data_IF_147349002903
#
_entry.id   IF_147349002903
#
_cell.length_a   1.000
_cell.length_b   1.000
_cell.length_c   1.000
_cell.angle_alpha   90.00
_cell.angle_beta   90.00
_cell.angle_gamma   90.00
#
_symmetry.space_group_name_H-M   'P 1'
#
loop_
_entity.id
_entity.type
_entity.pdbx_description
1 polymer ?
#
# COMPACT_ATOMS: atom_id res chain seq x y z
N UNK A 1 2.65 -16.39 3.76
CA UNK A 1 0.92 -15.91 3.65
C UNK A 1 1.16 -14.28 3.53
N UNK A 2 0.66 -13.84 2.62
CA UNK A 2 0.82 -12.11 2.65
C UNK A 2 -0.82 -11.49 3.38
N UNK A 3 -0.46 -10.10 3.49
CA UNK A 3 -1.40 -9.91 4.20
C UNK A 3 -0.97 -8.34 4.16
N UNK A 4 -1.84 -6.95 3.64
CA UNK A 4 -1.91 -5.82 3.88
C UNK A 4 -2.54 -5.09 4.75
N UNK A 5 -2.30 -4.33 5.51
CA UNK A 5 -3.11 -3.07 6.12
C UNK A 5 -3.11 -2.07 6.15
N UNK A 6 -4.12 -1.73 5.58
CA UNK A 6 -4.21 0.02 4.95
C UNK A 6 -4.50 0.88 6.39
N UNK A 7 -3.81 1.94 5.99
CA UNK A 7 -3.98 2.85 7.77
C UNK A 7 -4.80 4.36 6.88
N UNK A 8 -5.76 4.35 7.95
CA UNK A 8 -6.74 5.31 7.52
C UNK A 8 -7.05 6.22 9.03
N UNK A 9 -6.63 7.64 8.90
CA UNK A 9 -7.61 8.20 9.78
C UNK A 9 -8.79 9.22 8.88
N UNK A 10 -9.21 9.47 9.67
CA UNK A 10 -10.63 10.99 9.79
C UNK A 10 -11.16 10.27 8.19
N UNK A 11 -11.00 8.92 7.94
CA UNK A 11 -11.56 8.59 6.49
C UNK A 11 -10.74 8.85 5.42
N UNK A 12 -9.58 9.25 5.82
CA UNK A 12 -8.66 9.74 4.77
C UNK A 12 -7.20 8.27 5.05
N UNK A 13 -7.29 7.81 3.67
CA UNK A 13 -5.97 6.75 3.62
C UNK A 13 -4.71 7.47 3.77
N UNK A 14 -3.75 7.21 4.19
CA UNK A 14 -2.36 7.72 4.51
C UNK A 14 -1.34 6.77 4.36
N UNK A 15 -0.96 5.19 4.10
CA UNK A 15 -0.33 4.68 4.03
C UNK A 15 -0.67 3.04 3.94
N UNK A 16 0.44 1.90 3.85
CA UNK A 16 -0.41 0.65 3.97
C UNK A 16 1.19 -0.48 4.60
N UNK A 17 0.85 -1.26 5.37
CA UNK A 17 2.01 -2.28 5.80
C UNK A 17 1.73 -3.84 5.00
N UNK A 18 2.57 -4.20 4.46
CA UNK A 18 2.63 -5.27 3.75
C UNK A 18 3.34 -6.06 4.53
N UNK A 19 2.82 -7.40 5.20
CA UNK A 19 3.49 -8.36 5.81
C UNK A 19 3.26 -9.96 5.08
N UNK A 20 4.47 -10.62 5.15
CA UNK A 20 5.18 -11.80 4.68
C UNK A 20 6.27 -11.56 4.05
N UNK A 21 6.25 -12.15 2.77
CA UNK A 21 6.81 -11.97 1.89
C UNK A 21 6.72 -11.28 0.46
N UNK A 22 6.37 -10.27 0.65
CA UNK A 22 6.47 -9.13 -0.43
C UNK A 22 7.20 -8.87 -0.68
N UNK A 23 7.97 -8.65 -1.66
CA UNK A 23 9.13 -8.30 -2.08
C UNK A 23 10.11 -8.99 -1.71
N UNK A 24 9.96 -10.08 -0.95
CA UNK A 24 11.94 -11.02 -0.61
C UNK A 24 11.77 -12.76 -1.20
N UNK A 25 10.55 -12.60 -1.81
CA UNK A 25 10.53 -13.89 -2.61
C UNK A 25 11.70 -13.88 -4.10
N UNK A 26 11.70 -14.92 -4.30
CA UNK A 26 13.14 -15.11 -5.76
C UNK A 26 12.05 -14.15 -6.57
N UNK A 27 12.36 -13.49 -7.53
CA UNK A 27 12.15 -13.14 -8.88
C UNK A 27 11.32 -14.25 -9.79
N UNK A 28 10.28 -14.13 -9.93
CA UNK A 28 9.56 -14.72 -10.94
C UNK A 28 9.01 -15.83 -10.17
N UNK A 29 9.09 -16.30 -9.48
CA UNK A 29 8.47 -16.94 -8.46
C UNK A 29 6.49 -16.53 -8.13
N UNK A 30 6.44 -16.32 -8.12
CA UNK A 30 5.44 -15.55 -7.65
C UNK A 30 4.86 -14.33 -7.90
N UNK A 31 4.04 -14.12 -9.47
CA UNK A 31 3.75 -13.15 -9.95
C UNK A 31 2.81 -11.94 -8.79
N UNK A 32 1.86 -13.00 -8.55
CA UNK A 32 1.00 -12.19 -7.42
C UNK A 32 2.21 -11.06 -6.52
N UNK A 33 3.07 -11.73 -6.02
CA UNK A 33 4.01 -10.76 -5.00
C UNK A 33 4.84 -9.77 -5.78
N UNK A 34 5.23 -10.18 -7.34
CA UNK A 34 6.20 -9.08 -8.30
C UNK A 34 5.14 -8.10 -8.40
N UNK A 35 3.85 -8.44 -8.55
CA UNK A 35 2.95 -7.15 -9.07
C UNK A 35 2.58 -6.35 -7.53
N UNK A 36 2.48 -6.62 -6.46
CA UNK A 36 2.19 -5.84 -5.12
C UNK A 36 3.96 -4.89 -4.71
N UNK A 37 5.00 -5.76 -4.89
CA UNK A 37 6.00 -4.87 -5.07
C UNK A 37 6.21 -3.39 -5.97
N UNK A 38 5.77 -3.88 -7.28
CA UNK A 38 5.79 -3.13 -8.77
C UNK A 38 4.97 -2.15 -8.23
N UNK A 39 3.86 -2.24 -7.56
CA UNK A 39 2.85 -0.80 -6.96
C UNK A 39 3.28 -0.26 -5.77
N UNK A 40 3.65 -0.96 -5.01
CA UNK A 40 4.35 -0.36 -3.72
C UNK A 40 5.72 0.55 -4.55
N UNK A 41 6.27 0.28 -5.04
CA UNK A 41 7.35 1.50 -5.74
C UNK A 41 7.14 2.62 -6.57
N UNK A 42 5.77 2.03 -7.39
CA UNK A 42 5.01 2.78 -8.06
C UNK A 42 4.69 3.99 -7.63
N UNK A 43 3.88 3.71 -5.81
CA UNK A 43 3.24 4.49 -5.38
C UNK A 43 4.73 5.36 -4.68
N UNK A 44 5.71 5.16 -4.40
CA UNK A 44 6.68 5.48 -3.74
C UNK A 44 7.20 6.49 -4.42
N UNK A 45 7.52 6.25 -6.16
CA UNK A 45 7.68 7.21 -6.93
C UNK A 45 7.12 7.92 -7.12
N UNK A 46 5.94 7.93 -7.18
CA UNK A 46 4.89 9.24 -7.64
C UNK A 46 4.65 9.70 -6.24
N UNK A 47 5.09 9.63 -5.21
CA UNK A 47 4.61 10.67 -3.92
C UNK A 47 6.01 11.45 -4.10
N UNK A 48 7.27 11.00 -4.00
CA UNK A 48 8.24 11.29 -3.71
C UNK A 48 8.56 12.11 -4.88
N UNK A 49 8.81 11.39 -6.42
CA UNK A 49 9.27 12.34 -7.66
C UNK A 49 8.55 13.05 -8.08
N UNK A 50 6.90 12.64 -8.58
CA UNK A 50 6.26 13.26 -9.21
C UNK A 50 5.72 14.21 -8.41
N UNK A 51 5.07 14.59 -6.90
CA UNK A 51 4.02 15.05 -6.30
C UNK A 51 5.12 15.71 -5.42
N UNK A 52 6.34 15.47 -5.51
CA UNK A 52 7.31 16.20 -4.50
C UNK A 52 7.21 16.05 -2.86
N UNK A 53 6.44 15.34 -2.69
CA UNK A 53 5.75 15.27 -1.19
C UNK A 53 6.94 14.04 -0.64
N UNK A 54 6.67 14.17 0.60
CA UNK A 54 7.57 12.95 1.54
C UNK A 54 6.60 11.89 1.86
N UNK A 55 7.47 11.08 1.90
CA UNK A 55 6.93 9.58 2.21
C UNK A 55 8.44 8.72 2.80
N UNK A 56 7.27 7.83 3.81
CA UNK A 56 8.19 7.02 5.30
C UNK A 56 7.82 6.02 4.51
N UNK A 57 9.03 4.95 4.20
CA UNK A 57 9.68 3.85 3.41
C UNK A 57 10.09 3.36 4.17
N UNK A 58 9.69 1.81 4.79
CA UNK A 58 10.74 1.24 5.79
C UNK A 58 10.41 -0.62 5.35
N UNK A 59 11.95 -1.00 4.92
CA UNK A 59 12.10 -2.45 5.17
C UNK A 59 12.61 -3.29 5.82
N UNK A 60 11.58 -3.92 6.38
CA UNK A 60 11.99 -4.69 7.80
C UNK A 60 12.27 -6.20 7.09
N UNK A 61 13.57 -6.84 6.58
CA UNK A 61 13.90 -7.98 6.32
C UNK A 61 13.70 -9.45 7.11
N UNK A 62 13.59 -8.86 8.37
CA UNK A 62 13.65 -9.95 9.71
C UNK A 62 12.18 -10.34 9.87
N UNK A 63 11.58 -9.03 9.56
CA UNK A 63 10.25 -9.37 9.63
C UNK A 63 9.08 -9.66 8.57
N UNK A 64 9.73 -9.72 7.81
CA UNK A 64 9.28 -9.38 5.88
C UNK A 64 8.13 -8.59 6.01
N UNK A 65 8.06 -7.33 6.42
CA UNK A 65 7.48 -6.34 6.74
C UNK A 65 7.90 -5.11 5.69
N UNK A 66 6.72 -4.25 5.06
CA UNK A 66 7.09 -3.33 4.34
C UNK A 66 5.73 -2.25 4.54
N UNK A 67 6.83 -0.97 5.08
CA UNK A 67 5.71 -0.46 5.54
C UNK A 67 5.59 1.16 4.87
N UNK A 68 4.82 1.88 4.12
CA UNK A 68 4.80 3.00 3.17
C UNK A 68 3.57 4.25 3.70
N UNK A 69 4.14 5.20 4.19
CA UNK A 69 3.00 6.03 5.07
C UNK A 69 3.47 6.96 4.29
N UNK A 70 2.84 8.02 4.30
CA UNK A 70 2.87 9.86 4.00
C UNK A 70 1.95 10.70 4.48
N UNK A 71 2.83 11.78 5.36
CA UNK A 71 2.16 12.86 5.90
C UNK A 71 1.16 13.54 5.32
N UNK A 72 1.58 13.76 3.43
CA UNK A 72 1.26 14.65 2.75
C UNK A 72 -0.18 14.10 2.65
N UNK A 73 -0.64 13.27 2.70
CA UNK A 73 -2.14 12.73 2.88
C UNK A 73 -2.94 13.28 3.55
N UNK A 74 -2.41 13.69 4.84
CA UNK A 74 -3.43 14.75 5.89
C UNK A 74 -3.38 15.97 6.03
N UNK A 75 -4.42 16.35 6.75
CA UNK A 75 -4.65 17.89 6.43
C UNK A 75 -3.92 18.40 7.55
N UNK A 76 -3.48 17.59 8.72
CA UNK A 76 -2.64 18.26 9.77
C UNK A 76 -1.16 18.40 9.46
N UNK A 77 -1.00 17.92 8.20
CA UNK A 77 0.68 17.87 8.10
C UNK A 77 0.79 18.64 6.57
N UNK A 78 -0.14 18.96 5.83
CA UNK A 78 -0.03 19.23 4.52
C UNK A 78 -1.34 19.80 4.57
N UNK A 79 -0.98 21.57 3.93
CA UNK A 79 -1.47 22.58 4.01
C UNK A 79 -2.51 22.46 2.29
N UNK A 80 -1.58 22.04 1.26
CA UNK A 80 -1.94 21.88 -0.38
C UNK A 80 -3.19 20.75 -0.23
N UNK A 81 -4.46 21.34 -0.80
CA UNK A 81 -5.37 20.63 -0.89
C UNK A 81 -5.34 19.65 -2.26
N UNK A 82 -4.33 20.03 -3.43
CA UNK A 82 -4.01 19.06 -4.54
C UNK A 82 -2.75 18.09 -4.24
N UNK A 83 -1.99 18.11 -3.41
CA UNK A 83 -1.25 17.19 -2.36
C UNK A 83 -1.66 16.35 -1.92
N UNK A 84 -2.45 16.75 -0.90
CA UNK A 84 -3.39 15.76 0.00
C UNK A 84 -4.65 14.82 -0.88
N UNK A 85 -5.23 15.17 -2.01
CA UNK A 85 -5.90 14.52 -2.62
C UNK A 85 -5.22 13.64 -3.73
N UNK A 86 -3.93 13.87 -4.33
CA UNK A 86 -2.77 13.34 -5.04
C UNK A 86 -2.19 12.03 -4.13
N UNK A 87 -2.09 12.57 -3.06
CA UNK A 87 -1.03 11.34 -2.24
C UNK A 87 -2.23 10.27 -1.56
N UNK A 88 -3.19 11.09 -1.04
CA UNK A 88 -4.50 9.83 -0.24
C UNK A 88 -5.14 9.29 -1.66
N UNK A 89 -5.24 9.93 -2.66
CA UNK A 89 -6.34 9.20 -3.83
C UNK A 89 -5.15 8.08 -4.20
N UNK A 90 -3.16 7.59 -4.10
CA UNK A 90 -2.80 6.75 -4.42
C UNK A 90 -3.25 5.94 -3.57
N UNK A 91 -2.94 5.82 -2.73
CA UNK A 91 -3.51 5.25 -1.36
C UNK A 91 -4.21 4.07 -1.37
N UNK A 92 -5.98 5.35 -1.58
CA UNK A 92 -7.33 4.65 -2.01
C UNK A 92 -7.42 3.99 -2.75
N UNK A 93 -6.73 4.00 -3.82
CA UNK A 93 -6.51 3.63 -5.21
C UNK A 93 -5.85 2.00 -5.12
N UNK A 94 -5.15 1.79 -4.34
CA UNK A 94 -4.70 0.39 -4.14
C UNK A 94 -5.64 -0.48 -3.36
N UNK A 95 -5.80 0.37 -2.88
CA UNK A 95 -7.11 -0.52 -1.96
C UNK A 95 -7.97 -0.87 -2.48
N UNK A 96 -8.25 0.02 -3.52
CA UNK A 96 -9.48 0.19 -4.40
C UNK A 96 -9.65 -1.43 -5.08
N UNK A 97 -8.47 -1.40 -5.44
CA UNK A 97 -7.72 -2.39 -6.55
C UNK A 97 -7.72 -3.59 -6.26
N UNK A 98 -6.86 -3.99 -4.66
CA UNK A 98 -6.77 -4.87 -4.32
C UNK A 98 -8.42 -5.41 -3.33
N UNK A 99 -8.97 -4.70 -3.50
CA UNK A 99 -10.63 -5.28 -2.83
C UNK A 99 -11.36 -5.53 -4.34
N UNK A 100 -11.11 -4.73 -5.21
CA UNK A 100 -11.50 -5.08 -6.51
C UNK A 100 -11.29 -6.97 -7.21
N UNK A 101 -10.01 -7.39 -7.11
CA UNK A 101 -9.16 -8.28 -7.15
C UNK A 101 -9.46 -9.36 -6.16
N UNK A 102 -9.66 -9.38 -4.78
CA UNK A 102 -10.52 -10.10 -4.09
C UNK A 102 -11.98 -10.47 -4.35
N UNK A 103 -12.70 -10.04 -4.89
CA UNK A 103 -14.18 -10.16 -5.37
C UNK A 103 -14.19 -10.15 -6.85
N UNK A 104 -13.75 -10.41 -8.09
CA UNK A 104 -13.37 -10.88 -9.57
C UNK A 104 -12.71 -12.39 -9.30
N UNK A 105 -13.53 -13.23 -9.91
CA UNK A 105 -13.45 -14.55 -10.59
C UNK A 105 -11.99 -15.01 -10.85
N UNK A 106 -11.71 -13.98 -11.46
CA UNK A 106 -10.14 -14.15 -12.43
C UNK A 106 -9.21 -13.94 -11.92
N UNK A 107 -9.23 -13.03 -10.93
CA UNK A 107 -8.05 -12.62 -9.87
C UNK A 107 -7.77 -13.62 -8.69
N UNK A 108 -9.30 -14.27 -7.94
CA UNK A 108 -9.56 -15.25 -6.94
C UNK A 108 -8.82 -16.20 -7.07
N UNK A 109 -8.43 -16.54 -8.39
CA UNK A 109 -7.40 -17.95 -8.99
C UNK A 109 -6.18 -17.27 -8.44
N UNK A 110 -5.57 -16.52 -8.23
CA UNK A 110 -4.26 -16.23 -8.13
C UNK A 110 -3.89 -16.21 -6.12
N UNK A 111 -5.52 -16.03 -5.80
CA UNK A 111 -5.64 -15.46 -3.99
C UNK A 111 -6.35 -16.64 -3.57
N UNK A 112 -6.77 -17.63 -3.71
CA UNK A 112 -7.85 -18.07 -3.19
C UNK A 112 -7.01 -19.53 -2.15
N UNK A 113 -5.88 -19.69 -2.78
CA UNK A 113 -4.76 -20.50 -2.07
C UNK A 113 -3.60 -19.91 -1.10
N UNK A 114 -3.63 -18.50 -1.37
CA UNK A 114 -2.46 -17.75 -0.73
C UNK A 114 -2.48 -17.27 0.79
N UNK A 115 -4.10 -17.29 0.96
CA UNK A 115 -4.28 -16.80 2.22
C UNK A 115 -4.41 -15.49 2.28
N UNK A 116 -4.28 -14.54 1.30
CA UNK A 116 -3.58 -12.99 1.41
C UNK A 116 -4.78 -12.41 2.06
N UNK A 117 -4.75 -11.51 2.72
CA UNK A 117 -5.80 -10.58 3.04
C UNK A 117 -5.43 -9.59 3.17
N UNK A 118 -6.56 -8.41 2.93
CA UNK A 118 -5.97 -6.48 3.26
C UNK A 118 -7.91 -6.25 4.21
N UNK A 119 -7.05 -5.57 4.93
CA UNK A 119 -8.00 -4.96 6.34
C UNK A 119 -7.36 -3.65 6.24
N UNK A 120 -8.35 -2.56 6.73
CA UNK A 120 -8.31 -1.47 7.27
C UNK A 120 -7.91 -1.18 8.70
N UNK A 121 -7.27 -0.53 8.79
CA UNK A 121 -6.80 0.42 10.82
C UNK A 121 -6.97 1.35 10.49
N UNK A 122 -8.11 2.01 11.36
CA UNK A 122 -8.31 3.74 11.73
C UNK A 122 -7.44 3.24 12.72
N UNK A 123 -6.35 4.50 12.49
CA UNK A 123 -5.15 4.74 13.26
C UNK A 123 -4.86 6.45 13.29
N UNK A 124 -4.48 7.44 14.02
CA UNK A 124 -3.83 8.71 13.83
C UNK A 124 -2.01 7.88 13.38
N UNK A 125 -1.54 8.98 12.31
CA UNK A 125 -0.48 9.28 12.13
C UNK A 125 0.91 9.15 13.24
N UNK A 126 1.69 8.35 13.95
CA UNK A 126 2.55 8.73 14.69
C UNK A 126 3.84 8.54 14.33
#
# INVERSE_FOLDING_TARGET
MTKIVFYRSQGIFYGFEEIGHVGFGEWGEDPFCAMLSSITMYIVDAIEEVYGARVDYRIDEEKARITVRSKAALPEFEEDDRVRFAVSGLFLTYYTMLEDMLLHDDMYEFTKDSGFRVTVEDRDYE
#
